data_IF_005325796251
#
_entry.id   IF_005325796251
#
_cell.length_a   1.000
_cell.length_b   1.000
_cell.length_c   1.000
_cell.angle_alpha   90.00
_cell.angle_beta   90.00
_cell.angle_gamma   90.00
#
_symmetry.space_group_name_H-M   'P 1'
#
loop_
_entity.id
_entity.type
_entity.pdbx_description
1 polymer ?
#
# COMPACT_ATOMS: atom_id res chain seq x y z
N UNK A 1 4.99 -9.86 -10.33
CA UNK A 1 4.65 -9.34 -11.09
C UNK A 1 4.26 -7.57 -11.97
N UNK A 2 3.85 -7.13 -12.76
CA UNK A 2 4.16 -6.48 -13.35
C UNK A 2 3.12 -5.33 -13.00
N UNK A 3 3.49 -4.29 -13.32
CA UNK A 3 2.12 -2.80 -13.30
C UNK A 3 2.09 -2.27 -15.03
N UNK A 4 0.87 -2.21 -15.21
CA UNK A 4 0.99 -1.54 -16.88
C UNK A 4 -0.13 -0.25 -16.26
N UNK A 5 0.19 0.51 -16.90
CA UNK A 5 -0.04 2.15 -16.70
C UNK A 5 -1.13 1.95 -17.76
N UNK A 6 -1.98 3.08 -17.73
CA UNK A 6 -3.26 3.71 -18.04
C UNK A 6 -2.87 4.42 -19.31
N UNK A 7 -3.49 4.75 -20.22
CA UNK A 7 -2.44 5.62 -21.29
C UNK A 7 -2.76 7.02 -20.81
N UNK A 8 -4.14 7.29 -20.02
CA UNK A 8 -4.29 8.51 -19.62
C UNK A 8 -3.72 8.66 -18.11
N UNK A 9 -2.92 8.07 -17.58
CA UNK A 9 -2.33 8.68 -16.37
C UNK A 9 -1.37 9.98 -15.98
N UNK A 10 -1.58 10.91 -15.03
CA UNK A 10 -0.81 11.92 -15.24
C UNK A 10 0.03 11.65 -14.13
N UNK A 11 0.00 10.61 -13.87
CA UNK A 11 1.37 10.31 -12.52
C UNK A 11 2.89 9.63 -13.28
N UNK A 12 3.53 10.27 -12.96
CA UNK A 12 4.94 9.60 -13.18
C UNK A 12 5.82 8.50 -12.48
N UNK A 13 7.07 8.62 -13.33
CA UNK A 13 8.26 7.84 -12.80
C UNK A 13 7.44 6.01 -12.88
N UNK A 14 7.61 5.57 -11.69
CA UNK A 14 7.08 4.13 -11.69
C UNK A 14 5.91 3.82 -12.61
N UNK A 15 5.02 5.06 -12.09
CA UNK A 15 3.64 5.13 -12.89
C UNK A 15 3.42 5.31 -14.20
N UNK A 16 4.11 5.35 -14.43
CA UNK A 16 3.91 5.09 -16.70
C UNK A 16 4.16 3.66 -16.68
N UNK A 17 5.02 2.48 -15.81
CA UNK A 17 4.70 1.31 -15.77
C UNK A 17 5.97 0.87 -15.46
N UNK A 18 6.13 -0.59 -15.00
CA UNK A 18 7.04 -0.87 -13.94
C UNK A 18 6.77 -2.38 -14.74
N UNK A 19 7.94 -3.28 -15.40
CA UNK A 19 7.58 -4.76 -15.91
C UNK A 19 8.07 -5.97 -14.73
N UNK A 20 8.81 -5.12 -13.75
CA UNK A 20 9.17 -5.91 -12.42
C UNK A 20 9.02 -5.26 -11.43
N UNK A 21 8.17 -5.97 -10.83
CA UNK A 21 7.27 -5.88 -9.64
C UNK A 21 7.74 -6.89 -8.70
N UNK A 22 8.21 -6.68 -7.45
CA UNK A 22 8.55 -7.59 -6.27
C UNK A 22 6.73 -7.80 -5.27
N UNK A 23 6.20 -8.57 -5.52
CA UNK A 23 5.02 -8.15 -4.47
C UNK A 23 4.85 -9.56 -3.64
N UNK A 24 4.77 -8.83 -2.13
CA UNK A 24 4.49 -9.84 -1.27
C UNK A 24 2.94 -9.67 -0.69
N UNK A 25 1.81 -10.38 -0.56
CA UNK A 25 0.96 -10.36 0.28
C UNK A 25 1.21 -11.77 1.89
N UNK A 26 0.68 -11.04 2.69
CA UNK A 26 0.53 -11.43 3.85
C UNK A 26 -0.40 -10.33 4.76
N UNK A 27 -0.98 -11.19 6.03
CA UNK A 27 -1.72 -10.84 7.14
C UNK A 27 -1.30 -9.73 7.56
N UNK A 28 -1.26 -8.59 7.91
CA UNK A 28 -0.57 -7.38 8.88
C UNK A 28 -0.86 -7.89 10.16
N UNK A 29 -1.38 -8.83 10.35
CA UNK A 29 -1.30 -9.41 12.08
C UNK A 29 -2.09 -10.87 12.13
N UNK A 30 -1.80 -11.51 12.72
CA UNK A 30 -2.47 -12.98 13.03
C UNK A 30 -4.14 -12.96 12.96
N UNK A 31 -4.57 -13.27 11.95
CA UNK A 31 -6.01 -13.24 11.92
C UNK A 31 -7.00 -13.88 12.77
N UNK A 32 -6.74 -15.07 13.59
CA UNK A 32 -7.13 -15.73 14.38
C UNK A 32 -7.53 -14.78 15.89
N UNK A 33 -6.60 -14.45 16.50
CA UNK A 33 -7.38 -13.47 17.75
C UNK A 33 -8.36 -12.15 17.25
N UNK A 34 -8.07 -11.58 16.15
CA UNK A 34 -8.42 -10.51 15.95
C UNK A 34 -10.06 -10.59 15.10
N UNK A 35 -10.19 -12.07 14.72
CA UNK A 35 -11.56 -12.06 13.97
C UNK A 35 -11.66 -11.37 12.48
N UNK A 36 -10.68 -11.16 12.16
CA UNK A 36 -10.77 -10.57 10.26
C UNK A 36 -9.24 -10.89 10.23
N UNK A 37 -9.48 -10.81 8.72
CA UNK A 37 -8.27 -10.54 8.29
C UNK A 37 -7.68 -9.00 7.75
N UNK A 38 -6.51 -8.78 8.35
CA UNK A 38 -6.16 -7.26 7.71
C UNK A 38 -5.17 -7.71 7.06
N UNK A 39 -5.24 -7.62 5.39
CA UNK A 39 -4.98 -7.92 4.12
C UNK A 39 -4.27 -7.12 4.42
N UNK A 40 -2.43 -7.23 3.96
CA UNK A 40 -1.52 -6.34 3.43
C UNK A 40 -0.97 -6.88 2.08
N UNK A 41 -0.64 -5.49 1.39
CA UNK A 41 0.22 -5.43 0.23
C UNK A 41 2.15 -4.74 0.60
N UNK A 42 2.86 -5.60 0.49
CA UNK A 42 4.56 -5.00 0.35
C UNK A 42 4.70 -5.55 -1.12
N UNK A 43 4.95 -3.97 -1.84
CA UNK A 43 5.29 -4.45 -3.55
C UNK A 43 6.43 -3.57 -3.30
N UNK A 44 7.72 -3.89 -4.31
CA UNK A 44 8.37 -3.19 -4.85
C UNK A 44 8.66 -3.14 -6.18
N UNK A 45 8.58 -1.59 -6.24
CA UNK A 45 9.18 -1.73 -8.13
C UNK A 45 10.31 -1.81 -8.78
N UNK A 46 11.03 -2.25 -9.13
CA UNK A 46 12.42 -2.78 -9.47
C UNK A 46 12.77 -1.90 -10.75
N UNK A 47 13.79 -0.93 -9.87
CA UNK A 47 14.14 0.06 -10.86
C UNK A 47 15.87 -0.32 -11.89
N UNK A 48 16.02 0.07 -12.56
CA UNK A 48 17.58 -0.73 -13.01
C UNK A 48 18.70 0.30 -12.40
N UNK A 49 19.68 0.04 -12.31
CA UNK A 49 20.47 0.77 -11.40
C UNK A 49 20.35 1.53 -10.30
N UNK A 50 18.98 1.50 -9.87
CA UNK A 50 18.85 2.58 -8.33
C UNK A 50 17.88 1.04 -7.47
N UNK A 51 17.62 1.87 -6.73
CA UNK A 51 16.93 1.19 -5.51
C UNK A 51 15.69 1.29 -5.70
N UNK A 52 15.27 0.25 -5.41
CA UNK A 52 13.65 -0.04 -5.51
C UNK A 52 12.56 1.06 -4.21
N UNK A 53 11.42 1.20 -5.14
CA UNK A 53 10.44 2.12 -4.75
C UNK A 53 9.35 0.86 -3.50
N UNK A 54 9.09 1.28 -2.48
CA UNK A 54 8.34 0.13 -1.72
C UNK A 54 7.45 1.10 -1.40
N UNK A 55 5.84 -0.14 -1.89
CA UNK A 55 4.41 0.79 -1.89
C UNK A 55 4.28 -0.33 -0.28
N UNK A 56 3.52 -0.03 0.31
CA UNK A 56 2.86 -0.57 1.55
C UNK A 56 1.50 -0.23 1.61
N UNK A 57 0.39 -0.87 1.53
CA UNK A 57 -1.10 -0.90 2.11
C UNK A 57 -1.86 -1.61 2.69
N UNK A 58 -2.29 -1.47 3.95
CA UNK A 58 -3.75 -2.21 4.14
C UNK A 58 -4.75 -1.84 3.92
N UNK A 59 -5.81 -2.49 4.38
CA UNK A 59 -7.10 -2.55 4.09
C UNK A 59 -8.21 -1.33 4.23
N UNK A 60 -8.90 -0.45 3.03
CA UNK A 60 -8.93 0.77 3.17
C UNK A 60 -10.28 1.25 3.58
N UNK A 61 -11.46 0.46 4.17
CA UNK A 61 -12.73 0.01 4.19
C UNK A 61 -12.52 -0.71 5.42
N UNK A 62 -13.41 -0.39 6.72
CA UNK A 62 -13.88 -1.41 7.28
C UNK A 62 -14.75 -2.46 7.06
N UNK A 63 -15.73 -2.03 6.23
CA UNK A 63 -16.72 -2.97 5.05
C UNK A 63 -15.93 -3.73 4.32
N UNK A 64 -16.56 -5.15 4.70
CA UNK A 64 -16.12 -6.09 3.65
C UNK A 64 -16.93 -6.28 2.15
N UNK A 65 -16.26 -6.84 0.92
CA UNK A 65 -16.95 -6.60 -0.38
C UNK A 65 -17.61 -8.31 0.41
N UNK A 66 -19.01 -8.14 0.10
CA UNK A 66 -19.74 -9.55 0.67
C UNK A 66 -19.97 -9.67 1.49
N UNK A 67 -19.77 -9.18 2.80
CA UNK A 67 -20.67 -8.90 4.06
C UNK A 67 -19.86 -9.92 4.75
N UNK A 68 -19.82 -10.01 6.47
CA UNK A 68 -19.41 -9.89 7.26
C UNK A 68 -19.04 -11.14 7.53
N UNK A 69 -19.59 -12.49 7.05
CA UNK A 69 -19.29 -13.68 7.01
C UNK A 69 -18.04 -14.12 5.77
N UNK A 70 -17.50 -13.25 5.02
CA UNK A 70 -16.53 -13.25 3.88
C UNK A 70 -15.29 -12.31 4.57
N UNK A 71 -14.96 -12.47 5.47
CA UNK A 71 -14.16 -11.57 6.22
C UNK A 71 -13.39 -12.22 7.21
N UNK A 72 -12.87 -13.08 7.35
CA UNK A 72 -11.58 -14.19 8.22
C UNK A 72 -10.88 -14.63 7.00
N UNK A 73 -11.44 -15.55 5.30
CA UNK A 73 -10.18 -16.11 5.07
C UNK A 73 -9.96 -15.32 3.57
N UNK A 74 -10.78 -14.58 3.26
CA UNK A 74 -10.82 -14.04 1.40
C UNK A 74 -9.73 -12.88 1.67
N UNK A 75 -8.90 -13.17 0.83
CA UNK A 75 -7.96 -12.35 0.42
C UNK A 75 -8.52 -10.89 -0.39
N UNK A 76 -9.41 -11.10 -1.36
CA UNK A 76 -9.19 -10.35 -2.07
C UNK A 76 -10.68 -9.56 -1.91
N UNK A 77 -11.51 -9.18 -0.84
CA UNK A 77 -12.39 -8.85 0.01
C UNK A 77 -12.69 -7.16 0.21
N UNK A 78 -11.90 -6.71 -0.12
CA UNK A 78 -11.42 -5.12 -0.55
C UNK A 78 -10.67 -4.34 -0.69
N UNK A 79 -11.06 -3.11 -1.36
CA UNK A 79 -9.66 -2.20 -1.45
C UNK A 79 -8.85 -2.00 -0.49
N UNK A 80 -7.27 -2.00 -1.11
CA UNK A 80 -5.95 -1.59 -0.26
C UNK A 80 -5.64 -0.41 -0.49
N UNK A 81 -5.50 0.44 0.46
CA UNK A 81 -4.80 1.95 0.26
C UNK A 81 -3.64 1.90 1.00
N UNK A 82 -2.26 2.79 0.69
CA UNK A 82 -1.49 3.75 1.79
C UNK A 82 -2.11 4.41 2.23
N UNK A 83 -3.62 4.70 2.59
CA UNK A 83 -4.52 5.87 3.53
C UNK A 83 -5.17 4.91 3.80
N UNK A 84 -5.13 3.73 4.25
CA UNK A 84 -5.77 2.52 5.27
C UNK A 84 -6.60 3.13 6.28
N UNK A 85 -8.00 1.78 6.47
CA UNK A 85 -9.28 2.91 7.56
C UNK A 85 -8.19 2.43 8.70
N UNK A 86 -8.64 3.10 9.53
CA UNK A 86 -8.45 3.10 10.98
C UNK A 86 -8.25 1.64 11.71
N UNK A 87 -7.37 1.53 12.15
CA UNK A 87 -6.81 0.01 12.53
C UNK A 87 -8.14 -0.49 13.62
N UNK A 88 -8.23 -1.21 13.59
CA UNK A 88 -8.81 -2.21 15.16
C UNK A 88 -8.78 -1.88 16.35
N UNK A 89 -9.40 -1.46 17.38
CA UNK A 89 -9.16 -0.73 18.56
C UNK A 89 -8.12 -1.89 19.13
N UNK A 90 -7.74 -3.06 19.51
CA UNK A 90 -6.86 -3.64 19.68
C UNK A 90 -5.33 -3.40 19.49
N UNK A 91 -5.52 -3.26 18.18
CA UNK A 91 -4.07 -2.92 17.29
C UNK A 91 -3.41 -1.22 17.45
N UNK A 92 -4.51 -0.80 17.17
CA UNK A 92 -4.54 0.82 17.33
C UNK A 92 -4.09 1.37 18.87
N UNK A 93 -4.25 0.48 19.81
CA UNK A 93 -3.81 0.79 21.23
C UNK A 93 -2.09 1.12 21.30
N UNK A 94 -1.59 -0.62 20.76
CA UNK A 94 -0.11 -1.14 20.80
C UNK A 94 0.63 -0.30 19.65
N UNK A 95 0.12 0.27 18.34
CA UNK A 95 1.19 0.31 17.30
C UNK A 95 0.83 2.10 16.76
N UNK A 96 -0.61 2.51 17.38
CA UNK A 96 -0.37 4.29 17.29
C UNK A 96 0.76 4.87 18.37
N UNK A 97 0.99 4.97 19.18
CA UNK A 97 1.89 5.07 20.33
C UNK A 97 3.08 5.03 19.46
N UNK A 98 3.67 3.80 19.41
CA UNK A 98 4.60 3.18 18.68
C UNK A 98 5.15 4.01 17.52
N UNK A 99 4.41 4.40 16.58
CA UNK A 99 4.29 5.13 15.70
C UNK A 99 4.47 6.59 15.41
N UNK A 100 3.71 7.21 16.08
CA UNK A 100 3.41 8.56 16.56
C UNK A 100 4.72 8.76 17.05
N UNK A 101 5.74 8.23 17.73
CA UNK A 101 6.80 8.62 17.94
C UNK A 101 7.64 8.62 16.75
N UNK A 102 7.45 8.52 15.70
CA UNK A 102 8.40 8.86 14.29
C UNK A 102 7.89 9.74 13.50
N UNK A 103 6.16 9.93 13.14
CA UNK A 103 5.36 10.44 12.20
C UNK A 103 4.22 11.12 12.92
N UNK A 104 3.63 12.06 12.18
CA UNK A 104 2.40 12.56 12.64
C UNK A 104 1.16 12.18 11.97
N UNK A 105 1.37 11.11 10.98
CA UNK A 105 0.56 10.56 10.07
C UNK A 105 0.74 9.25 10.07
N UNK A 106 0.84 8.53 11.40
CA UNK A 106 1.28 7.20 12.13
C UNK A 106 0.50 5.97 11.46
N UNK A 107 -0.94 6.19 10.35
CA UNK A 107 -1.23 5.70 9.50
C UNK A 107 -1.24 5.73 8.27
N UNK A 108 -0.72 6.36 7.46
CA UNK A 108 -0.74 6.74 6.81
C UNK A 108 0.73 6.46 5.90
N UNK A 109 1.11 6.32 4.86
CA UNK A 109 2.18 5.89 4.13
C UNK A 109 2.31 6.86 2.73
N UNK A 110 3.35 7.41 2.81
CA UNK A 110 4.17 8.29 1.46
C UNK A 110 4.12 7.33 0.37
N UNK A 111 3.53 8.10 -0.67
CA UNK A 111 3.79 7.64 -2.45
C UNK A 111 4.85 8.25 -3.34
N UNK A 112 5.63 9.24 -2.44
CA UNK A 112 6.42 10.48 -3.57
C UNK A 112 7.24 9.86 -4.47
N UNK A 113 7.97 8.57 -3.57
CA UNK A 113 9.81 8.44 -4.49
C UNK A 113 8.89 7.54 -5.72
N UNK A 114 7.91 7.48 -5.98
CA UNK A 114 7.46 6.56 -7.05
C UNK A 114 7.53 7.52 -8.38
N UNK A 115 6.98 8.91 -8.26
CA UNK A 115 7.04 9.93 -9.17
C UNK A 115 8.22 10.27 -9.65
N UNK A 116 9.38 10.01 -9.25
CA UNK A 116 10.58 10.50 -9.46
C UNK A 116 11.43 9.86 -10.43
N UNK A 117 11.35 8.64 -10.48
CA UNK A 117 12.44 7.48 -11.45
C UNK A 117 11.37 6.45 -11.92
N UNK A 118 11.43 6.38 -13.24
CA UNK A 118 10.68 5.48 -13.96
C UNK A 118 11.93 3.95 -13.69
N UNK A 119 10.72 2.88 -13.86
CA UNK A 119 11.57 1.56 -14.30
C UNK A 119 13.29 1.31 -14.92
N UNK A 120 13.55 2.10 -16.09
CA UNK A 120 14.69 1.83 -16.11
C UNK A 120 16.18 2.79 -15.47
N UNK A 121 15.09 3.87 -14.69
CA UNK A 121 15.93 4.67 -13.80
C UNK A 121 16.17 6.25 -13.86
N UNK A 122 15.48 6.40 -15.45
CA UNK A 122 15.59 7.68 -15.71
C UNK A 122 14.56 9.01 -15.08
N UNK A 123 15.12 9.45 -14.78
CA UNK A 123 14.34 10.70 -13.61
C UNK A 123 13.94 11.31 -13.75
N UNK A 124 12.20 12.32 -13.51
CA UNK A 124 11.48 12.64 -14.08
C UNK A 124 11.58 14.17 -13.49
N UNK A 125 11.59 15.12 -14.30
CA UNK A 125 12.06 16.33 -14.19
C UNK A 125 10.39 17.11 -13.72
N UNK A 126 9.57 16.81 -13.78
CA UNK A 126 8.47 17.49 -13.19
C UNK A 126 7.43 16.54 -12.54
N UNK A 127 7.96 15.32 -11.28
CA UNK A 127 7.12 14.70 -10.63
C UNK A 127 5.69 14.94 -10.52
N UNK A 128 4.95 13.93 -10.67
CA UNK A 128 3.41 14.02 -10.72
C UNK A 128 3.08 13.18 -9.32
N UNK A 129 2.86 13.34 -8.48
CA UNK A 129 2.52 12.24 -7.06
C UNK A 129 1.44 12.07 -7.18
N UNK A 130 0.59 10.83 -7.55
CA UNK A 130 -0.88 10.77 -6.38
C UNK A 130 -0.79 10.97 -4.97
N UNK A 131 -1.67 11.19 -4.07
CA UNK A 131 -1.91 11.46 -2.98
C UNK A 131 -1.71 10.08 -2.26
N UNK A 132 -3.32 9.77 -2.64
CA UNK A 132 -3.11 8.26 -3.16
C UNK A 132 -3.45 7.10 -3.63
N UNK A 133 -2.84 5.81 -3.37
CA UNK A 133 -3.25 4.89 -4.31
C UNK A 133 -4.11 3.60 -3.80
N UNK A 134 -5.04 3.70 -4.46
CA UNK A 134 -5.92 2.34 -4.26
C UNK A 134 -5.75 0.88 -4.66
N UNK A 135 -5.56 -0.06 -4.23
CA UNK A 135 -5.52 -1.32 -5.34
C UNK A 135 -6.76 -2.14 -5.02
N UNK A 136 -7.60 -1.80 -5.86
CA UNK A 136 -9.38 -2.34 -5.81
C UNK A 136 -9.32 -3.93 -6.73
N UNK A 137 -9.12 -4.96 -5.68
CA UNK A 137 -9.11 -6.38 -6.03
C UNK A 137 -9.82 -7.02 -7.09
N UNK A 138 -9.30 -7.70 -8.23
CA UNK A 138 -10.43 -8.45 -9.10
C UNK A 138 -11.06 -9.69 -8.60
N UNK A 139 -12.87 -8.60 -9.03
CA UNK A 139 -14.14 -9.51 -8.38
C UNK A 139 -13.57 -11.32 -8.48
N UNK A 140 -13.04 -11.32 -9.57
CA UNK A 140 -13.05 -13.18 -10.11
C UNK A 140 -12.13 -13.78 -8.93
N UNK A 141 -11.43 -12.89 -7.89
CA UNK A 141 -10.86 -13.53 -7.30
C UNK A 141 -11.42 -13.30 -6.06
N UNK A 142 -12.64 -13.36 -6.25
CA UNK A 142 -13.20 -13.35 -4.46
C UNK A 142 -13.37 -14.14 -3.78
N UNK A 143 -13.17 -15.33 -4.25
CA UNK A 143 -12.82 -16.81 -3.37
C UNK A 143 -11.88 -17.11 -2.46
N UNK A 144 -11.19 -16.62 -3.15
CA UNK A 144 -9.50 -17.02 -2.88
C UNK A 144 -9.35 -16.98 -1.63
N UNK A 145 -9.01 -17.89 -0.76
CA UNK A 145 -7.95 -17.60 0.61
C UNK A 145 -7.00 -17.17 0.46
N UNK A 146 -6.39 -16.02 1.88
CA UNK A 146 -5.11 -15.83 2.12
C UNK A 146 -4.58 -17.41 2.06
N UNK A 147 -4.82 -18.43 3.08
CA UNK A 147 -3.76 -19.99 2.85
C UNK A 147 -3.54 -20.46 0.99
N UNK A 148 -4.64 -19.83 0.44
CA UNK A 148 -4.41 -20.34 -0.96
C UNK A 148 -4.28 -19.24 -2.45
N UNK A 149 -3.23 -18.31 -1.59
CA UNK A 149 -2.65 -17.74 -2.92
C UNK A 149 -1.80 -18.11 -4.24
N UNK A 150 -1.06 -19.38 -3.79
CA UNK A 150 -0.69 -19.96 -4.89
C UNK A 150 -1.71 -20.94 -5.81
N UNK A 151 -2.58 -20.58 -5.41
CA UNK A 151 -3.60 -21.24 -6.26
C UNK A 151 -3.78 -20.13 -7.80
N UNK A 152 -3.42 -18.86 -7.65
CA UNK A 152 -3.43 -18.01 -8.81
C UNK A 152 -2.63 -18.64 -9.40
N UNK A 153 -3.30 -18.91 -10.77
CA UNK A 153 -1.98 -18.51 -12.18
C UNK A 153 -1.25 -17.51 -12.44
N UNK A 154 -0.32 -17.48 -13.07
CA UNK A 154 0.47 -16.85 -13.82
C UNK A 154 -0.29 -15.88 -14.74
N UNK A 155 0.13 -14.69 -15.11
CA UNK A 155 -0.96 -13.76 -15.64
C UNK A 155 -2.09 -13.24 -15.52
N UNK A 156 -2.55 -13.87 -14.10
CA UNK A 156 -4.30 -13.19 -13.73
C UNK A 156 -3.64 -12.09 -13.47
N UNK A 157 -4.76 -11.04 -13.85
CA UNK A 157 -5.11 -9.69 -13.08
C UNK A 157 -5.35 -9.62 -11.95
N UNK A 158 -4.65 -8.98 -10.80
CA UNK A 158 -4.83 -9.47 -9.32
C UNK A 158 -5.72 -8.04 -8.81
N UNK A 159 -5.15 -6.84 -9.99
CA UNK A 159 -6.02 -5.51 -8.97
C UNK A 159 -5.77 -4.71 -9.68
N UNK A 160 -7.30 -3.99 -10.35
CA UNK A 160 -7.15 -2.67 -11.04
C UNK A 160 -6.36 -1.47 -9.88
N UNK A 161 -5.63 -0.09 -10.16
CA UNK A 161 -4.94 0.33 -9.46
C UNK A 161 -5.72 2.04 -10.03
N UNK A 162 -6.02 2.75 -8.77
CA UNK A 162 -7.07 3.61 -8.82
C UNK A 162 -5.91 4.73 -8.16
N UNK A 163 -5.87 6.66 -8.72
CA UNK A 163 -5.21 6.93 -7.73
C UNK A 163 -6.12 8.71 -7.11
N UNK A 164 -6.06 8.85 -6.23
CA UNK A 164 -6.43 10.77 -5.72
C UNK A 164 -5.16 11.13 -5.96
N UNK A 165 -5.87 12.77 -6.38
CA UNK A 165 -4.86 13.79 -6.62
C UNK A 165 -4.33 14.73 -5.58
N UNK A 166 -5.55 14.97 -4.88
CA UNK A 166 -5.10 16.10 -3.30
C UNK A 166 -5.51 15.52 -2.35
N UNK A 167 -6.44 15.08 -1.96
CA UNK A 167 -7.00 14.57 -0.76
C UNK A 167 -7.69 12.72 -0.43
N UNK A 168 -8.26 12.53 0.50
CA UNK A 168 -9.22 11.70 0.21
C UNK A 168 -10.84 11.67 -0.37
N UNK A 169 -10.58 13.03 -0.60
CA UNK A 169 -12.03 13.38 -1.08
C UNK A 169 -12.02 13.54 -2.57
N UNK A 170 -10.84 13.66 -3.26
CA UNK A 170 -10.71 13.50 -4.13
C UNK A 170 -11.19 12.62 -5.38
N UNK A 171 -11.90 12.67 -6.22
CA UNK A 171 -12.00 11.92 -7.58
C UNK A 171 -11.16 10.29 -7.65
N UNK A 172 -11.47 9.23 -7.45
CA UNK A 172 -10.42 7.80 -8.09
C UNK A 172 -10.48 8.42 -9.64
N UNK A 173 -9.29 8.47 -9.67
CA UNK A 173 -8.95 7.95 -11.54
C UNK A 173 -8.52 6.77 -11.36
N UNK A 174 -8.66 5.89 -12.43
CA UNK A 174 -7.80 4.78 -12.91
C UNK A 174 -6.56 5.00 -13.73
N UNK A 175 -5.39 4.25 -13.15
CA UNK A 175 -4.08 4.72 -13.57
C UNK A 175 -3.57 3.58 -14.00
N UNK A 176 -4.06 2.16 -13.77
CA UNK A 176 -3.43 0.86 -14.39
C UNK A 176 -3.60 -0.26 -13.55
N UNK A 177 -3.26 -1.32 -14.25
CA UNK A 177 -3.74 -3.04 -13.60
C UNK A 177 -2.30 -3.34 -12.81
N UNK A 178 -1.91 -4.26 -11.98
CA UNK A 178 -1.05 -5.13 -11.38
C UNK A 178 -0.99 -6.38 -12.01
N UNK A 179 -1.08 -7.00 -12.32
CA UNK A 179 -0.58 -8.64 -13.07
C UNK A 179 0.32 -9.40 -12.63
N UNK A 180 -0.45 -10.73 -12.26
CA UNK A 180 1.04 -11.80 -11.56
C UNK A 180 1.98 -12.28 -12.85
N UNK A 181 2.90 -12.46 -12.78
CA UNK A 181 3.73 -12.83 -13.77
C UNK A 181 4.27 -14.28 -13.63
N UNK A 182 4.56 -14.73 -12.39
CA UNK A 182 5.14 -15.36 -12.06
C UNK A 182 3.82 -16.66 -10.78
N UNK A 183 4.30 -17.61 -10.41
CA UNK A 183 3.46 -18.39 -9.33
C UNK A 183 4.08 -17.69 -7.98
N UNK A 184 2.53 -17.46 -7.32
CA UNK A 184 3.14 -17.13 -6.32
C UNK A 184 3.57 -18.58 -5.24
N UNK A 185 4.25 -18.07 -4.37
CA UNK A 185 4.72 -18.73 -3.19
C UNK A 185 5.03 -18.86 -1.79
N UNK A 186 4.74 -19.21 -0.87
CA UNK A 186 5.47 -19.24 0.53
C UNK A 186 6.83 -19.12 0.71
N UNK A 187 7.17 -18.11 1.47
CA UNK A 187 9.11 -17.22 1.36
C UNK A 187 9.30 -17.45 2.95
N UNK A 188 10.17 -17.98 3.64
CA UNK A 188 10.60 -17.86 5.01
C UNK A 188 11.68 -16.78 4.67
N UNK A 189 12.48 -16.41 3.29
CA UNK A 189 12.87 -15.42 3.18
C UNK A 189 12.10 -13.72 2.68
N UNK A 190 11.27 -14.27 2.26
CA UNK A 190 10.02 -13.08 2.30
C UNK A 190 9.64 -12.84 3.80
N UNK A 191 9.14 -13.80 4.62
CA UNK A 191 9.24 -13.20 6.21
C UNK A 191 10.09 -13.16 7.05
N UNK A 192 11.25 -12.68 6.74
CA UNK A 192 12.57 -12.65 7.73
C UNK A 192 13.89 -12.17 7.66
N UNK A 193 13.72 -11.85 5.87
CA UNK A 193 14.50 -11.17 5.59
C UNK A 193 13.98 -10.03 4.72
N UNK A 194 13.06 -10.41 3.67
CA UNK A 194 13.18 -9.14 2.92
C UNK A 194 12.08 -8.02 3.54
N UNK A 195 12.71 -6.85 3.25
CA UNK A 195 12.54 -5.28 3.71
C UNK A 195 11.62 -4.77 2.85
N UNK A 196 10.74 -4.08 3.39
CA UNK A 196 9.90 -3.14 2.48
C UNK A 196 10.18 -1.10 3.31
N UNK A 197 10.63 -0.92 2.86
CA UNK A 197 10.67 0.77 3.46
C UNK A 197 9.35 1.32 3.23
N UNK A 198 9.16 1.91 4.91
CA UNK A 198 7.94 2.65 4.50
C UNK A 198 8.50 4.22 4.55
N UNK A 199 7.46 4.82 3.84
CA UNK A 199 7.84 6.07 3.54
C UNK A 199 6.94 7.08 4.39
N UNK A 200 7.55 8.08 5.07
CA UNK A 200 6.69 8.84 5.91
C UNK A 200 5.73 9.63 5.40
N UNK A 201 4.73 9.85 5.57
CA UNK A 201 3.55 10.91 4.63
C UNK A 201 3.46 12.14 5.18
N UNK A 202 4.14 12.22 6.23
CA UNK A 202 4.73 13.86 6.79
C UNK A 202 5.73 14.06 5.99
N UNK A 203 6.50 14.02 5.52
CA UNK A 203 8.06 13.81 4.57
C UNK A 203 7.11 14.37 3.03
N UNK A 204 6.52 13.12 2.99
CA UNK A 204 5.52 13.57 1.43
C UNK A 204 4.72 14.79 1.33
N UNK A 205 3.86 15.21 2.58
CA UNK A 205 3.02 15.89 2.33
C UNK A 205 4.02 17.39 2.36
N UNK A 206 5.27 17.09 3.08
CA UNK A 206 5.58 18.75 3.06
C UNK A 206 6.41 18.60 0.89
N UNK A 207 6.65 17.89 0.50
CA UNK A 207 7.03 17.42 -0.68
C UNK A 207 6.74 18.38 -1.68
N UNK A 208 4.78 17.63 -0.91
CA UNK A 208 4.08 18.08 -2.30
C UNK A 208 3.13 18.84 -2.02
N UNK A 209 3.78 19.77 -0.76
CA UNK A 209 2.84 21.28 -0.50
C UNK A 209 1.50 21.41 -0.24
N UNK A 210 1.51 20.14 0.59
CA UNK A 210 -0.31 19.32 0.47
C UNK A 210 -0.03 19.90 2.64
N UNK A 211 -1.53 20.06 2.63
CA UNK A 211 -1.53 19.93 3.93
C UNK A 211 -2.37 18.84 4.31
N UNK A 212 -1.67 18.65 5.93
CA UNK A 212 -2.35 17.26 5.99
C UNK A 212 -3.81 17.56 6.50
N UNK A 213 -4.98 16.94 5.71
CA UNK A 213 -6.40 16.66 6.60
C UNK A 213 -6.82 16.13 8.17
N UNK A 214 -5.48 15.79 8.44
CA UNK A 214 -6.03 15.44 9.62
C UNK A 214 -5.35 16.40 10.81
N UNK A 215 -6.10 16.58 12.20
CA UNK A 215 -5.43 17.29 12.97
C UNK A 215 -4.53 16.12 13.52
N UNK A 216 -3.17 16.80 13.71
CA UNK A 216 -2.07 16.10 14.80
C UNK A 216 -2.42 15.70 15.93
N UNK A 217 -2.31 13.94 16.08
CA UNK A 217 -2.24 13.82 17.49
C UNK A 217 -2.18 14.38 18.42
N UNK A 218 -2.48 16.01 18.76
CA UNK A 218 -1.86 17.11 19.63
C UNK A 218 -2.80 16.71 20.94
N UNK A 219 -3.42 15.36 21.53
CA UNK A 219 -4.09 15.29 23.00
C UNK A 219 -4.04 13.93 23.56
N UNK A 220 -2.53 13.52 22.87
CA UNK A 220 -2.22 12.36 23.32
C UNK A 220 -0.60 12.58 23.82
N UNK A 221 -0.74 12.43 24.71
CA UNK A 221 0.88 13.13 25.57
C UNK A 221 1.70 11.80 25.01
N UNK A 222 2.49 11.71 24.10
CA UNK A 222 3.34 10.81 23.59
C UNK A 222 4.32 11.70 23.90
N UNK A 223 5.41 11.35 25.00
CA UNK A 223 6.83 12.27 24.75
C UNK A 223 7.69 11.56 23.88
N UNK A 224 8.14 12.72 23.24
CA UNK A 224 8.75 12.01 21.82
C UNK A 224 10.47 12.36 22.65
N UNK A 225 10.90 11.10 22.30
CA UNK A 225 12.21 10.83 23.42
C UNK A 225 13.37 11.79 22.46
N UNK A 226 14.26 12.60 22.49
CA UNK A 226 14.77 13.56 21.89
C UNK A 226 16.34 13.06 21.69
N UNK A 227 16.55 12.48 21.77
CA UNK A 227 17.39 11.26 21.76
C UNK A 227 17.74 10.23 20.78
N UNK A 228 16.83 10.43 19.08
CA UNK A 228 16.62 9.65 18.31
C UNK A 228 17.25 10.15 16.75
N UNK A 229 17.77 11.62 17.15
CA UNK A 229 18.47 12.05 15.70
C UNK A 229 19.43 12.17 15.65
#
# INVERSE_FOLDING_TARGET
AKFTASAGTPYTGVWKGCPNVLLRLAPGANPEPIGSLLSGISAKFLIDGKQSVNYLSLRRSSSFRGGPEKTFRRWFNGDQSNVPAPLPVPLKFFLLPKFGTTSREPNHLGTADFAYTDHTGETEKDPKVPFEVIWTPNKSLDQVSYQNLDSIAPGTKLYDVYAKEKDVFSPKKYIGTITSTAKMTTSKYGDNKLFFQHIRRDEDLKRLDLKCPYKPAQNQNFNIDPKLD
#
